data_IF_016386292440
#
_entry.id   IF_016386292440
#
_cell.length_a   1.000
_cell.length_b   1.000
_cell.length_c   1.000
_cell.angle_alpha   90.00
_cell.angle_beta   90.00
_cell.angle_gamma   90.00
#
_symmetry.space_group_name_H-M   'P 1'
#
loop_
_entity.id
_entity.type
_entity.pdbx_description
1 polymer ?
#
# COMPACT_ATOMS: atom_id res chain seq x y z
N UNK A 1 12.74 -23.08 -1.64
CA UNK A 1 12.90 -22.15 -0.80
C UNK A 1 12.11 -21.76 -0.23
N UNK A 2 12.49 -21.49 1.35
CA UNK A 2 11.53 -21.39 2.18
C UNK A 2 10.19 -20.30 2.69
N UNK A 3 9.11 -20.23 2.56
CA UNK A 3 8.49 -19.55 2.99
C UNK A 3 8.83 -18.42 4.38
N UNK A 4 9.78 -17.88 4.28
CA UNK A 4 10.46 -17.39 5.54
C UNK A 4 9.28 -16.10 6.07
N UNK A 5 7.96 -16.73 6.22
CA UNK A 5 7.28 -15.34 6.94
C UNK A 5 7.83 -14.39 7.90
N UNK A 6 8.22 -13.20 6.95
CA UNK A 6 8.63 -12.34 7.88
C UNK A 6 7.81 -11.89 9.06
N UNK A 7 7.98 -11.86 10.33
CA UNK A 7 7.09 -11.04 11.33
C UNK A 7 6.46 -10.07 10.76
N UNK A 8 5.55 -9.50 10.53
CA UNK A 8 5.25 -8.33 10.03
C UNK A 8 4.23 -7.75 9.01
N UNK A 9 3.88 -6.49 9.19
CA UNK A 9 2.84 -5.69 8.82
C UNK A 9 2.78 -6.16 7.30
N UNK A 10 1.73 -6.52 6.90
CA UNK A 10 1.39 -6.45 5.43
C UNK A 10 1.04 -7.77 5.23
N UNK A 11 0.81 -7.92 3.22
CA UNK A 11 0.44 -9.56 2.89
C UNK A 11 1.59 -10.11 2.94
N UNK A 12 2.12 -11.68 3.39
CA UNK A 12 3.15 -11.88 3.98
C UNK A 12 3.95 -12.93 2.19
N UNK A 13 3.10 -12.24 1.04
CA UNK A 13 3.84 -12.44 -0.61
C UNK A 13 3.66 -11.30 -1.52
N UNK A 14 3.92 -10.73 -2.04
CA UNK A 14 4.04 -10.25 -3.05
C UNK A 14 4.53 -10.81 -4.28
N UNK A 15 3.35 -11.59 -5.00
CA UNK A 15 3.49 -12.18 -6.40
C UNK A 15 3.64 -11.09 -7.63
N UNK A 16 4.50 -11.50 -8.37
CA UNK A 16 4.61 -10.59 -9.46
C UNK A 16 3.55 -10.85 -10.68
N UNK A 17 3.09 -9.46 -11.12
CA UNK A 17 1.97 -9.35 -12.02
C UNK A 17 2.21 -10.35 -13.23
N UNK A 18 1.27 -11.14 -13.21
CA UNK A 18 1.23 -12.37 -15.03
C UNK A 18 1.38 -11.48 -15.99
N UNK A 19 1.20 -9.91 -16.08
CA UNK A 19 1.26 -9.03 -17.10
C UNK A 19 2.78 -8.35 -17.33
N UNK A 20 3.60 -8.86 -16.74
CA UNK A 20 4.73 -7.94 -16.15
C UNK A 20 5.93 -8.47 -17.19
N UNK A 21 6.46 -7.42 -18.03
CA UNK A 21 7.48 -7.84 -18.92
C UNK A 21 8.92 -8.10 -18.47
N UNK A 22 9.10 -7.33 -16.96
CA UNK A 22 10.86 -7.35 -16.20
C UNK A 22 10.54 -7.46 -15.06
N UNK A 23 11.84 -8.01 -14.52
CA UNK A 23 11.94 -8.88 -13.46
C UNK A 23 12.79 -8.17 -12.35
N UNK A 24 12.41 -7.72 -11.16
CA UNK A 24 13.25 -6.90 -10.39
C UNK A 24 14.24 -7.86 -9.38
N UNK A 25 15.07 -8.18 -9.48
CA UNK A 25 16.09 -8.70 -8.11
C UNK A 25 16.65 -7.96 -7.52
N UNK A 26 16.29 -7.83 -5.82
CA UNK A 26 17.27 -7.37 -5.13
C UNK A 26 18.03 -8.00 -4.72
N UNK A 27 19.43 -7.55 -4.50
CA UNK A 27 20.66 -7.83 -3.71
C UNK A 27 20.04 -8.17 -2.50
N UNK A 28 20.81 -9.12 -1.28
CA UNK A 28 20.35 -9.09 -0.06
C UNK A 28 20.38 -8.19 0.63
N UNK A 29 21.26 -7.44 0.61
CA UNK A 29 21.32 -6.32 1.30
C UNK A 29 20.26 -5.23 1.22
N UNK A 30 20.16 -4.90 0.34
CA UNK A 30 18.61 -3.76 0.00
C UNK A 30 17.47 -4.95 0.34
N UNK A 31 17.46 -6.39 0.18
CA UNK A 31 16.54 -6.14 0.48
C UNK A 31 15.66 -7.12 1.97
N UNK A 32 17.25 -7.05 2.38
CA UNK A 32 16.97 -6.83 4.55
C UNK A 32 16.78 -5.77 4.79
N UNK A 33 16.89 -4.26 4.07
CA UNK A 33 16.60 -2.77 4.57
C UNK A 33 14.61 -3.02 4.29
N UNK A 34 14.47 -3.34 3.33
CA UNK A 34 12.94 -3.62 3.22
C UNK A 34 12.10 -4.00 3.95
N UNK A 35 12.77 -4.83 4.73
CA UNK A 35 11.31 -5.89 5.64
C UNK A 35 11.57 -5.06 7.07
N UNK A 36 12.39 -3.97 6.64
CA UNK A 36 12.32 -3.23 8.56
C UNK A 36 11.58 -1.91 8.07
N UNK A 37 11.01 -1.45 7.76
CA UNK A 37 10.29 -0.51 7.49
C UNK A 37 9.66 0.00 8.76
N UNK A 38 9.78 0.94 9.61
CA UNK A 38 9.29 1.22 10.19
C UNK A 38 8.11 2.61 10.34
N UNK A 39 6.87 2.51 11.06
CA UNK A 39 5.52 2.80 10.88
C UNK A 39 5.78 4.60 10.65
N UNK A 40 5.64 5.13 10.11
CA UNK A 40 5.74 6.62 9.61
C UNK A 40 4.47 7.51 10.15
N UNK A 41 4.26 8.21 11.21
CA UNK A 41 2.91 9.10 11.22
C UNK A 41 3.21 9.79 10.71
N UNK A 42 2.69 11.10 10.15
CA UNK A 42 2.36 12.19 9.26
C UNK A 42 1.34 12.68 9.63
N UNK A 43 1.74 14.63 10.28
CA UNK A 43 0.45 14.90 10.03
C UNK A 43 -0.60 15.49 9.03
N UNK A 44 -1.37 15.42 9.20
CA UNK A 44 -2.39 15.20 8.39
C UNK A 44 -3.48 17.02 8.28
N UNK A 45 -3.11 17.39 7.31
CA UNK A 45 -3.24 18.58 7.02
C UNK A 45 -4.88 18.89 6.24
N UNK A 46 -5.53 17.93 6.13
CA UNK A 46 -6.65 18.03 5.38
C UNK A 46 -7.72 18.93 6.05
N UNK A 47 -8.63 19.58 5.44
CA UNK A 47 -9.68 20.40 6.59
C UNK A 47 -11.20 19.79 6.12
N UNK A 48 -11.17 18.60 5.32
CA UNK A 48 -12.33 17.75 5.24
C UNK A 48 -12.20 16.37 4.88
N UNK A 49 -12.80 15.69 5.49
CA UNK A 49 -12.95 14.02 5.14
C UNK A 49 -13.73 13.49 3.92
N UNK A 50 -14.65 14.54 3.07
CA UNK A 50 -15.46 14.48 2.04
C UNK A 50 -14.14 14.85 0.99
N UNK A 51 -14.26 13.99 -0.40
CA UNK A 51 -13.52 14.36 -1.55
C UNK A 51 -14.92 14.66 -2.75
N UNK A 52 -14.83 16.06 -3.22
CA UNK A 52 -16.04 16.12 -4.02
C UNK A 52 -15.78 15.78 -5.66
N UNK A 53 -16.88 15.49 -6.25
CA UNK A 53 -16.46 14.73 -7.68
C UNK A 53 -17.51 15.47 -8.07
N UNK A 54 -17.31 15.94 -9.86
CA UNK A 54 -18.31 16.64 -10.47
C UNK A 54 -18.39 15.52 -11.73
N UNK A 55 -17.78 14.60 -11.63
CA UNK A 55 -17.81 13.49 -13.08
C UNK A 55 -19.14 13.41 -13.68
N UNK A 56 -19.24 13.22 -14.74
CA UNK A 56 -20.89 13.05 -15.52
C UNK A 56 -20.98 11.81 -15.37
N UNK A 57 -19.94 10.76 -15.43
CA UNK A 57 -19.77 9.51 -15.47
C UNK A 57 -19.88 8.83 -13.90
N UNK A 58 -19.80 9.42 -13.02
CA UNK A 58 -19.70 9.00 -12.03
C UNK A 58 -21.02 9.60 -10.86
N UNK A 59 -22.11 8.75 -10.79
CA UNK A 59 -23.44 9.15 -9.84
C UNK A 59 -23.33 9.35 -8.40
N UNK A 60 -22.44 10.13 -7.77
CA UNK A 60 -22.50 10.70 -6.30
C UNK A 60 -21.59 11.54 -6.72
N UNK A 61 -21.98 12.55 -5.57
CA UNK A 61 -20.99 14.16 -5.21
C UNK A 61 -20.10 14.04 -4.70
N UNK A 62 -19.56 13.33 -3.82
CA UNK A 62 -19.04 12.95 -2.70
C UNK A 62 -18.36 11.47 -2.16
N UNK A 63 -17.64 11.63 -2.17
CA UNK A 63 -16.74 10.40 -1.53
C UNK A 63 -16.52 10.48 -0.11
N UNK A 64 -15.88 9.20 0.47
CA UNK A 64 -14.73 9.46 1.59
C UNK A 64 -14.12 8.23 1.77
N UNK A 65 -13.13 8.69 1.66
CA UNK A 65 -12.15 7.44 1.94
C UNK A 65 -11.44 7.36 3.65
N UNK A 66 -12.33 6.28 4.14
CA UNK A 66 -11.71 6.13 6.13
C UNK A 66 -10.03 6.07 6.55
N UNK A 67 -9.51 6.04 5.15
CA UNK A 67 -8.15 5.40 5.51
C UNK A 67 -7.42 6.89 5.53
N UNK A 68 -6.55 6.65 6.09
CA UNK A 68 -5.31 7.81 5.97
C UNK A 68 -4.32 7.63 6.56
N UNK A 69 -3.82 5.94 5.51
CA UNK A 69 -2.56 5.05 6.04
C UNK A 69 -3.14 3.87 6.64
N UNK A 70 -2.72 2.80 6.37
CA UNK A 70 -2.72 1.74 7.57
C UNK A 70 -1.56 0.91 7.69
N UNK A 71 -1.06 0.47 8.74
CA UNK A 71 -0.06 -0.48 9.37
C UNK A 71 -0.41 -1.87 8.86
N UNK A 72 -1.47 -2.07 8.35
CA UNK A 72 -2.37 -3.44 8.11
C UNK A 72 -1.18 -3.97 6.68
N UNK A 73 -1.03 -3.48 5.98
CA UNK A 73 -0.82 -3.18 4.27
C UNK A 73 -1.76 -4.51 3.51
N UNK A 74 -2.26 -4.38 3.74
CA UNK A 74 -3.53 -5.60 3.38
C UNK A 74 -3.31 -5.78 1.29
N UNK A 75 -2.90 -7.50 1.16
CA UNK A 75 -2.71 -7.70 -0.53
C UNK A 75 -3.38 -6.76 -1.29
N UNK A 76 -4.81 -6.33 -0.96
CA UNK A 76 -5.25 -5.57 -2.04
C UNK A 76 -5.88 -3.87 -1.47
N UNK A 77 -4.40 -3.59 -0.50
CA UNK A 77 -4.95 -2.20 -0.12
C UNK A 77 -4.03 -1.85 -1.02
N UNK A 78 -4.72 -0.65 -1.99
CA UNK A 78 -3.85 0.59 -2.53
C UNK A 78 -3.12 1.06 -1.83
N UNK A 79 -3.01 1.21 -0.76
CA UNK A 79 -2.16 2.03 0.37
C UNK A 79 -1.00 1.38 1.05
N UNK A 80 -0.63 0.08 0.39
CA UNK A 80 0.37 -0.82 0.99
C UNK A 80 1.88 0.42 0.38
N UNK A 81 2.52 0.16 1.66
CA UNK A 81 4.19 0.39 1.42
C UNK A 81 5.04 0.26 -0.31
#
# INVERSE_FOLDING_TARGET
MANEKLPGRGAASNPPNRYERLDVEWDEEFARDLRSQRTQVYRDTSRTILAENESPDVPFRFSLNPYRGCEHGCIYCYARP
#
